data_IF_490734646744
#
_entry.id   IF_490734646744
#
_cell.length_a   1.000
_cell.length_b   1.000
_cell.length_c   1.000
_cell.angle_alpha   90.00
_cell.angle_beta   90.00
_cell.angle_gamma   90.00
#
_symmetry.space_group_name_H-M   'P 1'
#
loop_
_entity.id
_entity.type
_entity.pdbx_description
1 polymer ?
#
# COMPACT_ATOMS: atom_id res chain seq x y z
N UNK A 1 -21.22 -15.79 -10.78
CA UNK A 1 -21.16 -14.14 -11.69
C UNK A 1 -20.95 -13.64 -10.42
N UNK A 2 -20.18 -12.47 -10.06
CA UNK A 2 -20.02 -11.70 -9.26
C UNK A 2 -20.88 -10.78 -8.95
N UNK A 3 -21.28 -10.76 -7.45
CA UNK A 3 -22.51 -9.95 -6.63
C UNK A 3 -22.07 -8.63 -7.18
N UNK A 4 -23.05 -7.58 -7.27
CA UNK A 4 -23.00 -6.20 -8.25
C UNK A 4 -22.41 -5.40 -7.12
N UNK A 5 -22.60 -5.38 -5.71
CA UNK A 5 -22.00 -4.86 -4.60
C UNK A 5 -19.83 -4.99 -4.39
N UNK A 6 -20.07 -6.23 -4.71
CA UNK A 6 -18.74 -7.04 -4.72
C UNK A 6 -17.78 -6.55 -5.51
N UNK A 7 -18.30 -6.60 -6.87
CA UNK A 7 -17.73 -5.96 -8.00
C UNK A 7 -17.52 -5.10 -7.99
N UNK A 8 -18.73 -3.83 -7.32
CA UNK A 8 -18.20 -2.36 -7.32
C UNK A 8 -17.21 -1.88 -6.25
N UNK A 9 -16.58 -2.53 -5.49
CA UNK A 9 -15.95 -2.87 -4.18
C UNK A 9 -14.32 -2.85 -4.73
N UNK A 10 -14.25 -4.26 -5.60
CA UNK A 10 -13.10 -4.81 -6.73
C UNK A 10 -12.75 -4.00 -7.11
N UNK A 11 -13.40 -3.76 -7.98
CA UNK A 11 -13.30 -2.40 -9.33
C UNK A 11 -12.63 -1.24 -8.96
N UNK A 12 -13.20 -0.22 -7.28
CA UNK A 12 -12.57 0.42 -7.12
C UNK A 12 -11.40 0.39 -6.19
N UNK A 13 -11.15 -0.49 -5.53
CA UNK A 13 -9.74 -1.08 -5.01
C UNK A 13 -8.56 -1.01 -5.75
N UNK A 14 -9.22 -1.53 -7.54
CA UNK A 14 -7.84 -1.19 -8.38
C UNK A 14 -7.33 0.24 -8.52
N UNK A 15 -8.30 0.87 -8.23
CA UNK A 15 -8.03 2.28 -8.34
C UNK A 15 -7.21 3.12 -6.69
N UNK A 16 -8.02 2.43 -5.64
CA UNK A 16 -7.41 2.78 -4.74
C UNK A 16 -6.22 2.16 -4.31
N UNK A 17 -5.53 1.39 -5.06
CA UNK A 17 -4.05 0.62 -4.94
C UNK A 17 -3.29 0.98 -5.93
N UNK A 18 -2.91 1.74 -7.10
CA UNK A 18 -2.70 2.96 -7.99
C UNK A 18 -2.46 4.07 -7.32
N UNK A 19 -3.26 4.28 -6.69
CA UNK A 19 -2.72 5.64 -5.83
C UNK A 19 -2.13 5.58 -4.79
N UNK A 20 -1.95 4.44 -4.11
CA UNK A 20 -1.41 3.89 -3.05
C UNK A 20 0.18 3.86 -3.43
N UNK A 21 0.41 3.62 -5.13
CA UNK A 21 1.49 3.48 -5.49
C UNK A 21 1.80 4.82 -5.88
N UNK A 22 1.05 6.12 -6.23
CA UNK A 22 1.41 7.12 -7.18
C UNK A 22 1.89 7.70 -5.34
N UNK A 23 0.98 7.70 -4.37
CA UNK A 23 0.93 8.51 -2.84
C UNK A 23 2.79 8.02 -2.68
N UNK A 24 3.18 6.52 -3.00
CA UNK A 24 4.67 6.33 -2.41
C UNK A 24 5.78 6.54 -3.22
N UNK A 25 5.71 7.05 -4.41
CA UNK A 25 6.15 7.68 -5.70
C UNK A 25 6.61 8.96 -4.89
N UNK A 26 5.36 10.24 -4.38
CA UNK A 26 5.59 11.18 -3.71
C UNK A 26 6.21 10.92 -2.75
N UNK A 27 6.05 10.20 -1.98
CA UNK A 27 6.57 9.86 -0.34
C UNK A 27 8.56 10.14 -1.01
N UNK A 28 8.53 8.76 -2.01
CA UNK A 28 10.27 8.65 -2.65
C UNK A 28 10.52 9.69 -2.87
N UNK A 29 10.19 10.88 -3.27
CA UNK A 29 10.72 11.96 -3.83
C UNK A 29 10.57 12.97 -3.07
N UNK A 30 9.76 13.15 -1.76
CA UNK A 30 10.39 14.14 -0.83
C UNK A 30 11.86 13.67 -0.26
N UNK A 31 11.83 12.06 0.51
CA UNK A 31 13.08 11.49 0.95
C UNK A 31 14.30 11.57 0.14
N UNK A 32 14.15 11.45 -1.42
CA UNK A 32 15.19 11.72 -2.43
C UNK A 32 15.70 13.60 -2.32
N UNK A 33 14.36 14.38 -2.22
CA UNK A 33 14.87 15.68 -2.05
C UNK A 33 15.39 16.21 -1.04
N UNK A 34 15.60 15.22 0.21
CA UNK A 34 16.36 15.60 1.51
C UNK A 34 17.24 15.46 2.01
N UNK A 35 17.76 14.15 0.79
CA UNK A 35 18.96 13.20 0.88
C UNK A 35 19.01 12.78 1.53
N UNK A 36 17.67 11.50 1.69
CA UNK A 36 17.71 10.53 2.52
C UNK A 36 17.16 9.12 1.26
N UNK A 37 18.24 8.99 1.02
CA UNK A 37 18.26 7.48 -0.19
C UNK A 37 17.82 6.46 0.29
N UNK A 38 17.82 6.24 1.25
CA UNK A 38 17.59 5.04 2.32
C UNK A 38 15.87 4.90 1.88
N UNK A 39 15.33 5.90 2.35
CA UNK A 39 13.74 6.03 2.80
C UNK A 39 13.31 6.29 1.75
N UNK A 40 14.00 7.17 0.19
CA UNK A 40 13.74 6.95 -1.30
C UNK A 40 13.63 5.75 -1.68
N UNK A 41 14.47 4.83 -1.53
CA UNK A 41 14.85 3.15 -2.07
C UNK A 41 13.53 2.82 -1.36
N UNK A 42 13.12 2.86 -0.23
CA UNK A 42 11.97 1.86 0.83
C UNK A 42 10.35 2.51 -0.17
N UNK A 43 10.54 3.89 -0.50
CA UNK A 43 9.13 3.90 -0.82
C UNK A 43 8.63 3.81 -2.32
N UNK A 44 9.71 3.80 -3.10
CA UNK A 44 10.05 3.30 -4.56
C UNK A 44 9.71 1.94 -4.73
N UNK A 45 10.18 1.15 -3.65
CA UNK A 45 9.56 -0.46 -4.00
C UNK A 45 8.76 -0.77 -2.92
N UNK A 46 7.92 0.23 -2.52
CA UNK A 46 6.63 -0.11 -1.92
C UNK A 46 5.44 0.67 -2.68
N UNK A 47 6.31 1.61 -3.57
CA UNK A 47 5.37 2.41 -4.71
C UNK A 47 4.97 0.79 -6.00
N UNK A 48 6.23 0.04 -6.14
CA UNK A 48 5.64 -0.69 -6.81
C UNK A 48 5.44 -2.53 -6.86
N UNK A 49 5.19 -2.58 -4.82
CA UNK A 49 4.55 -3.38 -4.42
C UNK A 49 3.04 -3.23 -4.65
N UNK A 50 2.54 -2.10 -4.00
CA UNK A 50 1.53 -1.31 -4.35
C UNK A 50 0.57 -1.33 -5.79
N UNK A 51 1.58 -1.32 -7.35
CA UNK A 51 0.84 -1.83 -8.33
C UNK A 51 0.64 -2.69 -8.36
N UNK A 52 1.49 -3.85 -8.03
CA UNK A 52 1.50 -5.31 -8.31
C UNK A 52 0.00 -5.30 -7.22
N UNK A 53 -0.17 -5.19 -6.40
CA UNK A 53 -1.65 -5.19 -5.76
C UNK A 53 -2.64 -4.84 -6.44
N UNK A 54 -2.39 -3.62 -7.32
CA UNK A 54 -3.96 -3.28 -8.03
C UNK A 54 -3.68 -4.03 -9.06
N UNK A 55 -2.79 -4.67 -9.95
CA UNK A 55 -2.81 -5.74 -10.91
C UNK A 55 -2.99 -6.90 -10.19
N UNK A 56 -3.41 -7.31 -9.05
CA UNK A 56 -3.65 -8.54 -8.84
C UNK A 56 -5.14 -8.80 -8.42
N UNK A 57 -5.97 -7.38 -7.75
CA UNK A 57 -7.41 -7.46 -8.30
C UNK A 57 -7.63 -7.04 -9.91
N UNK A 58 -7.11 -6.33 -10.13
CA UNK A 58 -7.36 -6.50 -11.95
C UNK A 58 -7.38 -7.81 -12.62
N UNK A 59 -6.48 -8.38 -12.17
CA UNK A 59 -6.56 -10.22 -12.77
C UNK A 59 -7.71 -10.83 -12.14
N UNK A 60 -7.75 -10.54 -10.73
CA UNK A 60 -9.03 -11.33 -10.06
C UNK A 60 -10.62 -10.81 -10.94
N UNK A 61 -10.96 -10.10 -10.95
CA UNK A 61 -11.94 -9.24 -12.10
C UNK A 61 -11.91 -9.85 -13.20
N UNK A 62 -10.69 -9.77 -13.82
CA UNK A 62 -10.90 -10.69 -15.41
C UNK A 62 -10.90 -12.13 -15.22
N UNK A 63 -10.27 -12.78 -14.24
CA UNK A 63 -10.50 -14.39 -14.25
C UNK A 63 -11.70 -14.95 -13.59
N UNK A 64 -12.69 -13.80 -12.97
CA UNK A 64 -14.30 -13.78 -12.90
C UNK A 64 -15.19 -13.44 -13.90
N UNK A 65 -14.80 -13.07 -15.04
CA UNK A 65 -15.17 -12.43 -16.24
C UNK A 65 -16.39 -11.20 -16.33
N UNK A 66 -15.08 -10.58 -14.86
CA UNK A 66 -16.31 -9.07 -14.52
C UNK A 66 -15.43 -7.91 -15.65
N UNK A 67 -16.12 -7.36 -15.96
CA UNK A 67 -15.55 -5.44 -16.49
C UNK A 67 -15.47 -5.01 -15.42
N UNK A 68 -13.80 -4.03 -16.17
CA UNK A 68 -12.85 -3.52 -15.15
C UNK A 68 -13.24 -2.35 -16.06
N UNK A 69 -13.49 -1.16 -14.88
CA UNK A 69 -13.64 0.26 -15.43
C UNK A 69 -12.57 0.96 -14.88
N UNK A 70 -11.68 1.59 -14.98
CA UNK A 70 -10.54 2.27 -14.92
C UNK A 70 -10.54 3.69 -14.40
N UNK A 71 -10.80 4.10 -13.32
CA UNK A 71 -10.90 5.45 -12.97
C UNK A 71 -9.86 6.60 -12.60
N UNK A 72 -9.77 7.45 -12.75
CA UNK A 72 -8.34 8.61 -12.80
C UNK A 72 -8.27 9.00 -11.33
N UNK A 73 -6.35 7.99 -11.56
CA UNK A 73 -5.88 8.09 -10.03
C UNK A 73 -5.38 9.61 -9.90
N UNK A 74 -6.15 10.22 -7.99
CA UNK A 74 -5.79 11.35 -7.75
C UNK A 74 -4.28 11.88 -7.65
N UNK A 75 -4.22 13.29 -7.60
CA UNK A 75 -3.27 13.89 -7.44
C UNK A 75 -2.76 13.23 -6.36
N UNK A 76 -1.05 12.85 -5.96
CA UNK A 76 -1.39 13.11 -4.23
C UNK A 76 -0.93 14.97 -4.03
N UNK A 77 -1.57 15.43 -2.99
CA UNK A 77 -1.68 16.41 -2.64
C UNK A 77 -1.19 16.82 -0.92
N UNK A 78 -0.80 16.32 -0.70
CA UNK A 78 -0.18 16.78 1.10
C UNK A 78 1.01 17.40 0.90
N UNK A 79 1.29 17.78 1.76
CA UNK A 79 2.66 18.77 2.07
C UNK A 79 3.33 18.00 3.57
N UNK A 80 4.33 17.91 3.90
CA UNK A 80 5.14 17.50 4.81
C UNK A 80 6.13 18.62 5.60
N UNK A 81 5.97 19.02 6.39
CA UNK A 81 6.85 19.89 7.12
C UNK A 81 8.13 18.96 7.64
N UNK A 82 8.16 17.67 7.98
CA UNK A 82 8.92 17.07 8.65
C UNK A 82 9.14 15.46 8.58
N UNK A 83 10.09 14.49 8.66
CA UNK A 83 10.42 13.31 8.21
C UNK A 83 8.99 12.26 8.54
N UNK A 84 8.92 12.81 10.05
CA UNK A 84 7.79 12.26 10.85
C UNK A 84 6.48 11.91 10.29
N UNK A 85 6.05 13.64 9.53
CA UNK A 85 4.58 13.83 8.87
C UNK A 85 4.97 12.22 8.01
N UNK A 86 5.69 12.67 7.00
CA UNK A 86 5.70 11.11 5.68
C UNK A 86 5.45 9.92 6.46
N UNK A 87 5.92 9.58 7.41
CA UNK A 87 5.80 8.09 7.68
C UNK A 87 4.54 7.96 8.89
N UNK A 88 3.59 9.20 9.34
CA UNK A 88 2.59 9.34 9.88
C UNK A 88 1.63 9.18 8.43
N UNK A 89 1.86 9.54 7.76
CA UNK A 89 0.87 9.80 6.50
C UNK A 89 1.14 8.63 5.75
N UNK A 90 2.09 8.20 5.73
CA UNK A 90 2.16 6.45 5.62
C UNK A 90 1.36 5.13 6.11
N UNK A 91 1.28 5.21 7.67
CA UNK A 91 0.55 4.68 8.81
C UNK A 91 -0.90 4.61 8.03
N UNK A 92 -1.22 6.20 8.18
CA UNK A 92 -2.66 6.57 8.28
C UNK A 92 -3.42 5.99 6.93
N UNK A 93 -2.54 5.91 5.84
CA UNK A 93 -2.98 5.51 4.27
C UNK A 93 -3.46 4.04 4.53
N UNK A 94 -2.13 3.46 5.25
CA UNK A 94 -2.14 1.72 5.35
C UNK A 94 -3.60 1.57 6.33
N UNK A 95 -3.89 1.99 7.15
CA UNK A 95 -5.06 1.72 8.53
C UNK A 95 -6.23 1.85 6.90
N UNK A 96 -6.69 2.77 6.22
CA UNK A 96 -7.23 3.29 5.76
C UNK A 96 -7.12 2.07 4.56
N UNK A 97 -6.28 1.61 4.00
CA UNK A 97 -6.33 0.51 2.83
C UNK A 97 -7.37 -0.84 3.72
N UNK A 98 -6.61 -0.78 4.57
CA UNK A 98 -7.16 -1.83 5.48
C UNK A 98 -8.87 -2.16 5.50
N UNK A 99 -9.01 -0.80 6.24
CA UNK A 99 -10.43 -0.70 6.30
C UNK A 99 -11.38 -1.12 4.76
N UNK A 100 -11.02 -0.40 3.88
CA UNK A 100 -11.72 -1.12 2.23
C UNK A 100 -11.42 -2.35 1.61
N UNK A 101 -10.29 -3.33 2.20
CA UNK A 101 -10.25 -4.77 2.28
C UNK A 101 -11.18 -5.34 3.27
N UNK A 102 -11.32 -4.50 4.70
CA UNK A 102 -12.43 -5.29 5.06
C UNK A 102 -14.09 -5.30 5.12
N UNK A 103 -14.20 -3.96 4.10
CA UNK A 103 -15.48 -3.67 3.51
C UNK A 103 -15.58 -4.41 2.68
N UNK A 104 -14.99 -5.46 1.65
CA UNK A 104 -14.58 -5.74 0.63
C UNK A 104 -15.25 -6.91 0.71
N UNK A 105 -14.25 -7.80 2.18
CA UNK A 105 -14.40 -8.97 2.81
C UNK A 105 -15.82 -8.94 3.39
N UNK A 106 -16.48 -8.02 4.19
CA UNK A 106 -17.88 -8.40 4.53
C UNK A 106 -18.87 -8.14 4.06
N UNK A 107 -18.84 -7.03 2.24
CA UNK A 107 -19.52 -7.82 1.43
C UNK A 107 -19.39 -9.07 0.50
N UNK A 108 -18.41 -9.58 0.92
CA UNK A 108 -18.41 -10.86 0.15
C UNK A 108 -18.89 -11.90 1.23
N UNK A 109 -18.77 -11.61 2.30
CA UNK A 109 -18.85 -12.35 3.58
C UNK A 109 -20.45 -12.67 3.55
N UNK A 110 -21.25 -11.57 3.39
CA UNK A 110 -22.86 -11.21 3.11
C UNK A 110 -23.51 -12.02 2.47
N UNK A 111 -23.27 -12.22 0.67
CA UNK A 111 -23.61 -12.75 -0.24
C UNK A 111 -23.21 -14.14 0.12
N UNK A 112 -21.56 -14.70 0.74
CA UNK A 112 -21.28 -16.13 0.65
C UNK A 112 -20.58 -16.34 -0.42
N UNK A 113 -19.88 -15.22 -1.03
CA UNK A 113 -18.89 -15.07 -1.81
C UNK A 113 -17.48 -15.77 -1.38
N UNK A 114 -17.91 -17.24 -1.22
CA UNK A 114 -16.13 -17.56 -0.56
C UNK A 114 -15.28 -17.65 -1.50
N UNK A 115 -14.84 -17.45 -3.12
CA UNK A 115 -14.13 -17.11 -3.96
C UNK A 115 -13.34 -15.87 -3.31
N UNK A 116 -14.25 -15.13 -3.35
CA UNK A 116 -13.64 -13.55 -3.12
C UNK A 116 -12.89 -13.51 -1.98
N UNK A 117 -14.11 -14.26 -1.09
CA UNK A 117 -13.31 -14.22 0.40
C UNK A 117 -11.98 -15.09 0.59
N UNK A 118 -11.65 -16.25 -0.08
CA UNK A 118 -9.96 -16.77 -0.02
C UNK A 118 -9.07 -15.61 -1.00
N UNK A 119 -9.76 -15.06 -1.80
CA UNK A 119 -8.71 -14.03 -2.64
C UNK A 119 -8.19 -13.07 -1.50
N UNK A 120 -9.42 -12.81 -1.00
CA UNK A 120 -8.74 -11.27 0.06
C UNK A 120 -7.97 -11.80 1.50
N UNK A 121 -8.24 -13.16 1.46
CA UNK A 121 -7.58 -13.69 2.77
C UNK A 121 -5.79 -13.16 2.51
N UNK A 122 -5.20 -13.41 1.37
CA UNK A 122 -3.64 -13.12 1.49
C UNK A 122 -3.79 -11.48 1.51
N UNK A 123 -4.89 -10.71 1.07
CA UNK A 123 -4.92 -8.82 1.25
C UNK A 123 -4.86 -8.80 3.22
N UNK A 124 -6.08 -9.60 3.93
CA UNK A 124 -5.68 -9.36 5.00
C UNK A 124 -4.52 -9.80 5.97
N UNK A 125 -3.79 -10.61 5.61
CA UNK A 125 -2.80 -10.90 6.26
C UNK A 125 -1.66 -9.34 5.63
N UNK A 126 -1.27 -8.97 4.22
CA UNK A 126 -0.78 -8.43 3.80
C UNK A 126 -0.63 -6.98 4.79
N UNK A 127 -2.01 -6.27 5.11
CA UNK A 127 -2.41 -5.34 5.21
C UNK A 127 -1.80 -5.42 6.97
N UNK A 128 -1.94 -6.19 7.22
CA UNK A 128 -1.52 -6.82 8.81
C UNK A 128 0.11 -6.26 9.09
N UNK A 129 0.80 -6.97 7.81
CA UNK A 129 2.35 -7.00 7.66
C UNK A 129 2.87 -5.48 7.32
N UNK A 130 1.42 -4.34 6.30
CA UNK A 130 1.78 -3.14 5.80
C UNK A 130 1.64 -2.18 7.76
N UNK A 131 1.03 -2.30 8.25
CA UNK A 131 0.75 -1.55 9.09
C UNK A 131 2.12 -1.79 10.35
N UNK A 132 2.62 -3.19 10.30
CA UNK A 132 3.49 -3.34 11.51
C UNK A 132 5.11 -2.38 10.82
N UNK A 133 5.11 -2.72 9.57
CA UNK A 133 6.22 -1.81 8.95
C UNK A 133 6.24 -0.63 8.97
N UNK A 134 4.85 0.29 9.15
CA UNK A 134 4.77 1.41 8.93
C UNK A 134 5.02 1.88 10.22
N UNK A 135 4.82 1.43 11.38
CA UNK A 135 4.71 1.27 12.88
C UNK A 135 6.06 1.06 13.51
N UNK A 136 6.84 0.26 12.76
CA UNK A 136 8.55 0.04 13.09
C UNK A 136 9.22 1.43 12.07
N UNK A 137 8.43 2.16 11.00
CA UNK A 137 9.26 3.19 10.67
C UNK A 137 8.92 4.01 11.28
N UNK A 138 7.75 4.39 11.92
CA UNK A 138 7.62 5.53 12.95
C UNK A 138 8.56 5.15 14.22
N UNK A 139 8.65 4.07 14.93
CA UNK A 139 9.17 3.76 16.04
C UNK A 139 11.00 4.03 15.93
N UNK A 140 11.22 3.01 14.39
CA UNK A 140 13.03 3.62 14.38
C UNK A 140 13.37 5.27 14.35
N UNK A 141 12.32 6.08 13.47
CA UNK A 141 12.60 7.50 13.17
C UNK A 141 12.32 8.26 14.68
N UNK A 142 11.65 7.77 15.66
CA UNK A 142 11.36 8.54 16.97
C UNK A 142 12.90 8.04 17.66
N UNK A 143 13.27 6.92 17.43
CA UNK A 143 14.56 6.24 18.66
C UNK A 143 15.83 7.25 17.45
N UNK A 144 15.73 7.32 16.29
CA UNK A 144 17.07 7.78 15.70
C UNK A 144 16.92 8.59 14.32
N UNK A 145 15.92 9.23 14.83
CA UNK A 145 15.56 10.58 13.66
C UNK A 145 16.00 11.67 14.10
N UNK A 146 16.08 12.09 15.88
CA UNK A 146 16.88 13.33 16.09
C UNK A 146 18.49 13.57 15.82
N UNK A 147 19.56 11.95 15.86
CA UNK A 147 20.77 12.34 15.62
C UNK A 147 21.52 12.22 14.42
N UNK A 148 21.67 13.21 13.68
CA UNK A 148 22.13 13.15 12.52
C UNK A 148 23.13 11.85 12.12
N UNK A 149 23.66 11.22 12.94
CA UNK A 149 24.79 9.98 12.54
C UNK A 149 23.71 8.87 12.41
N UNK A 150 22.85 8.56 13.61
CA UNK A 150 21.91 7.75 13.80
C UNK A 150 20.82 7.81 12.55
N UNK A 151 20.28 8.77 12.41
CA UNK A 151 19.78 9.12 11.02
C UNK A 151 20.43 8.31 9.76
N UNK A 152 21.51 8.93 9.89
CA UNK A 152 21.81 8.05 8.67
C UNK A 152 22.91 6.61 8.18
N UNK A 153 22.44 6.15 9.73
CA UNK A 153 22.57 4.65 10.17
C UNK A 153 21.12 4.41 9.32
N UNK A 154 19.88 4.40 9.60
CA UNK A 154 19.18 4.13 9.56
C UNK A 154 18.49 3.98 7.81
N UNK A 155 18.80 5.66 7.74
CA UNK A 155 19.09 5.50 6.20
C UNK A 155 19.87 4.28 5.24
N UNK A 156 20.74 3.85 5.66
CA UNK A 156 21.79 3.10 5.17
C UNK A 156 20.97 1.66 5.08
N UNK A 157 20.36 1.34 6.14
CA UNK A 157 19.39 -0.04 7.03
C UNK A 157 18.43 -0.04 5.75
N UNK A 158 17.69 1.04 5.34
CA UNK A 158 16.48 1.28 4.42
C UNK A 158 17.07 0.78 2.39
N UNK A 159 18.22 1.24 2.79
CA UNK A 159 18.87 1.30 1.46
C UNK A 159 19.05 -0.09 1.15
N UNK A 160 19.33 -1.34 2.01
CA UNK A 160 19.31 -2.14 1.77
C UNK A 160 17.71 -3.45 1.45
N UNK A 161 16.99 -2.77 1.36
CA UNK A 161 15.38 -3.33 1.14
C UNK A 161 15.53 -3.72 -0.40
N UNK A 162 15.20 -4.73 -1.03
CA UNK A 162 15.06 -5.08 -2.66
C UNK A 162 13.78 -5.80 -2.61
N UNK A 163 12.77 -4.94 -4.00
CA UNK A 163 11.45 -5.74 -4.49
C UNK A 163 11.42 -7.08 -3.75
N UNK A 164 10.44 -7.29 -3.90
CA UNK A 164 10.04 -8.87 -3.99
C UNK A 164 8.32 -9.01 -4.79
N UNK A 165 8.61 -9.80 -5.45
CA UNK A 165 7.12 -10.07 -5.92
C UNK A 165 5.94 -10.34 -5.50
N UNK A 166 4.94 -10.20 -4.86
CA UNK A 166 3.52 -10.79 -4.63
C UNK A 166 3.81 -12.41 -4.24
N UNK A 167 3.56 -13.03 -3.18
CA UNK A 167 3.21 -14.25 -2.77
C UNK A 167 1.87 -14.86 -3.74
N UNK A 168 1.20 -14.02 -3.37
CA UNK A 168 -0.51 -14.57 -4.24
C UNK A 168 -0.25 -14.86 -5.84
N UNK A 169 -0.76 -15.92 -6.47
CA UNK A 169 -0.64 -16.53 -7.53
C UNK A 169 -2.25 -16.66 -7.88
N UNK A 170 -2.66 -16.17 -9.11
CA UNK A 170 -4.01 -16.23 -9.51
C UNK A 170 -4.29 -17.38 -10.63
#
# INVERSE_FOLDING_TARGET
>A
MLNARVHELLNQQINKEFYSAYLYLDFSNYFKRVGLDGFANWYLIQAQEERDHAMLFYQYLQNENAEVTLEAIAKPDKVFECHMDVLKAGLAHEEYVTSLINDIYAAAYDVRDFRTMQFLDWFVKEQGEEETNANDMITKMELFGTDPKSLYMLNQELSARVYSAPSLVL
#
